data_IF_816053728635
#
_entry.id   IF_816053728635
#
_cell.length_a   1.000
_cell.length_b   1.000
_cell.length_c   1.000
_cell.angle_alpha   90.00
_cell.angle_beta   90.00
_cell.angle_gamma   90.00
#
_symmetry.space_group_name_H-M   'P 1'
#
loop_
_entity.id
_entity.type
_entity.pdbx_description
1 polymer ?
#
# COMPACT_ATOMS: atom_id res chain seq x y z
N UNK A 1 -12.10 14.35 -11.30
CA UNK A 1 -11.32 13.36 -10.64
C UNK A 1 -9.83 12.60 -11.00
N UNK A 2 -8.77 13.41 -10.33
CA UNK A 2 -6.98 12.60 -10.74
C UNK A 2 -7.28 11.40 -10.42
N UNK A 3 -6.67 10.33 -11.60
CA UNK A 3 -6.28 9.15 -11.00
C UNK A 3 -5.77 8.90 -9.39
N UNK A 4 -5.35 7.84 -8.81
CA UNK A 4 -4.53 7.67 -7.74
C UNK A 4 -3.74 5.98 -7.94
N UNK A 5 -2.65 6.38 -7.44
CA UNK A 5 -1.59 5.41 -7.14
C UNK A 5 -2.04 4.69 -5.83
N UNK A 6 -2.51 3.26 -5.76
CA UNK A 6 -2.89 2.78 -4.74
C UNK A 6 -1.91 1.39 -4.38
N UNK A 7 -1.11 1.47 -3.25
CA UNK A 7 -0.28 0.84 -2.58
C UNK A 7 -1.17 -0.08 -1.50
N UNK A 8 -1.70 -1.51 -1.65
CA UNK A 8 -2.54 -2.20 -0.88
C UNK A 8 -1.57 -3.30 -0.22
N UNK A 9 -1.70 -3.72 1.44
CA UNK A 9 -0.89 -4.11 2.45
C UNK A 9 -1.75 -5.12 3.07
N UNK A 10 -1.24 -6.27 3.08
CA UNK A 10 -2.09 -7.18 3.92
C UNK A 10 -0.79 -7.73 4.78
N UNK A 11 -1.06 -7.50 6.14
CA UNK A 11 0.20 -7.44 6.27
C UNK A 11 -0.59 -8.17 8.18
N UNK A 12 0.90 -9.56 8.99
CA UNK A 12 -0.07 -9.78 10.25
C UNK A 12 -0.21 -9.18 11.53
N UNK A 13 0.96 -8.29 11.29
CA UNK A 13 1.32 -7.32 12.37
C UNK A 13 1.01 -5.79 11.70
N UNK A 14 0.69 -5.38 13.10
CA UNK A 14 0.68 -3.75 12.61
C UNK A 14 1.77 -2.95 12.43
N UNK A 15 2.12 -2.10 11.52
CA UNK A 15 3.23 -1.02 11.36
C UNK A 15 2.89 0.28 12.45
N UNK A 16 3.97 0.06 12.91
CA UNK A 16 3.87 1.93 13.43
C UNK A 16 3.96 2.91 12.54
N UNK A 17 2.91 3.40 12.61
CA UNK A 17 3.17 4.75 11.19
C UNK A 17 3.97 5.71 11.82
N UNK A 18 4.63 6.15 13.01
CA UNK A 18 5.55 6.95 12.83
C UNK A 18 6.74 6.76 12.26
N UNK A 19 7.04 5.12 12.19
CA UNK A 19 8.46 4.87 11.21
C UNK A 19 7.74 4.82 9.88
N UNK A 20 7.19 4.66 9.43
CA UNK A 20 6.77 5.05 7.97
C UNK A 20 7.07 6.67 7.71
N UNK A 21 6.71 7.09 8.55
CA UNK A 21 6.21 8.55 8.44
C UNK A 21 7.89 9.40 8.64
N UNK A 22 8.76 8.87 9.42
CA UNK A 22 10.25 9.20 9.49
C UNK A 22 10.82 8.84 8.41
N UNK A 23 10.29 7.23 7.88
CA UNK A 23 11.58 7.05 6.45
C UNK A 23 11.36 7.29 5.22
N UNK A 24 10.04 8.01 5.34
CA UNK A 24 9.43 9.19 4.18
C UNK A 24 10.83 10.00 4.29
N UNK A 25 10.32 10.64 5.65
CA UNK A 25 11.56 12.06 5.80
C UNK A 25 12.52 11.63 5.70
N UNK A 26 13.34 10.76 6.21
CA UNK A 26 14.70 9.66 5.96
C UNK A 26 14.87 9.78 4.10
N UNK A 27 14.08 9.64 3.75
CA UNK A 27 14.31 9.42 2.23
C UNK A 27 14.21 11.21 1.45
N UNK A 28 13.97 11.96 2.16
CA UNK A 28 13.75 13.58 1.81
C UNK A 28 12.59 13.49 0.89
N UNK A 29 11.79 13.11 1.60
CA UNK A 29 9.93 13.47 1.79
C UNK A 29 9.45 13.97 2.35
N UNK A 30 9.51 15.65 1.95
CA UNK A 30 8.71 16.64 2.93
C UNK A 30 7.30 16.32 3.50
N UNK A 31 7.16 15.64 4.36
CA UNK A 31 5.66 14.95 4.96
C UNK A 31 5.33 15.85 5.87
N UNK A 32 3.87 16.67 5.42
CA UNK A 32 3.05 17.05 6.54
C UNK A 32 1.55 16.03 6.36
N UNK A 33 1.40 16.23 7.57
CA UNK A 33 -0.03 15.19 8.01
C UNK A 33 -0.79 16.32 8.66
N UNK A 34 -2.08 16.46 7.67
CA UNK A 34 -2.74 17.31 7.91
C UNK A 34 -4.24 17.19 9.20
N UNK A 35 -4.47 15.83 8.52
CA UNK A 35 -5.56 15.41 9.77
C UNK A 35 -5.36 13.50 9.86
N UNK A 36 -5.80 13.20 10.87
CA UNK A 36 -5.61 11.84 11.31
C UNK A 36 -7.21 11.82 11.96
N UNK A 37 -7.92 10.68 11.44
CA UNK A 37 -9.31 10.12 11.85
C UNK A 37 -9.40 9.34 11.82
N UNK A 38 -10.16 8.73 13.26
CA UNK A 38 -11.09 7.21 13.79
C UNK A 38 -12.21 7.50 13.13
N UNK A 39 -12.92 6.37 12.25
CA UNK A 39 -14.17 5.99 11.91
C UNK A 39 -14.38 4.38 12.31
N UNK A 40 -16.37 4.30 12.45
CA UNK A 40 -16.44 3.14 12.84
C UNK A 40 -16.63 1.91 11.14
N UNK A 41 -17.26 2.85 10.34
CA UNK A 41 -17.04 1.64 9.51
C UNK A 41 -16.82 2.98 7.41
N UNK A 42 -16.79 2.05 6.84
CA UNK A 42 -16.74 3.16 5.26
C UNK A 42 -17.78 3.68 4.84
N UNK A 43 -18.97 3.71 5.76
CA UNK A 43 -19.81 4.60 6.09
C UNK A 43 -19.70 6.34 6.62
N UNK A 44 -18.56 6.68 6.85
CA UNK A 44 -17.83 7.92 7.71
C UNK A 44 -18.68 7.51 8.72
N UNK A 45 -19.21 7.21 9.68
CA UNK A 45 -20.19 6.90 10.81
C UNK A 45 -18.69 7.39 12.27
N UNK A 46 -19.37 8.03 13.19
CA UNK A 46 -18.45 8.43 14.47
C UNK A 46 -16.97 8.60 13.99
N UNK A 47 -17.29 9.62 13.23
CA UNK A 47 -15.55 10.09 12.91
C UNK A 47 -15.12 11.16 14.62
N UNK A 48 -13.69 10.33 14.67
CA UNK A 48 -13.23 11.08 15.72
C UNK A 48 -11.64 11.45 15.19
N UNK A 49 -11.20 12.96 15.03
CA UNK A 49 -9.89 13.41 14.89
C UNK A 49 -9.29 13.19 16.52
N UNK A 50 -8.47 12.86 16.24
CA UNK A 50 -7.16 12.30 17.41
C UNK A 50 -5.56 12.80 16.82
N UNK A 51 -4.75 12.97 17.69
CA UNK A 51 -3.40 14.17 17.58
C UNK A 51 -2.43 13.10 17.72
N UNK A 52 -2.48 12.22 18.59
CA UNK A 52 -0.91 11.02 18.56
C UNK A 52 -0.77 10.02 17.79
N UNK A 53 -0.21 9.73 17.05
CA UNK A 53 0.31 8.23 15.89
C UNK A 53 0.18 7.04 16.99
N UNK A 54 0.54 7.34 18.00
CA UNK A 54 0.27 5.79 19.29
C UNK A 54 -0.73 6.11 19.80
N UNK A 55 -1.61 6.32 19.68
CA UNK A 55 -3.05 5.87 19.56
C UNK A 55 -3.73 4.98 18.64
N UNK A 56 -3.20 5.09 17.05
CA UNK A 56 -3.51 4.12 16.15
C UNK A 56 -3.39 2.59 16.28
N UNK A 57 -3.07 1.90 17.12
CA UNK A 57 -2.89 0.57 17.96
C UNK A 57 -3.98 0.08 18.53
N UNK A 58 -4.46 1.49 19.64
CA UNK A 58 -5.68 1.15 20.35
C UNK A 58 -6.79 1.52 19.50
N UNK A 59 -6.74 1.98 18.70
CA UNK A 59 -7.79 2.21 18.03
C UNK A 59 -8.47 1.15 16.97
N UNK A 60 -6.86 0.62 16.45
CA UNK A 60 -7.14 -0.73 15.48
C UNK A 60 -8.22 -1.65 16.29
N UNK A 61 -7.27 -1.76 17.71
CA UNK A 61 -7.76 -2.80 18.19
C UNK A 61 -9.69 -3.09 18.82
N UNK A 62 -9.93 -1.73 18.72
CA UNK A 62 -11.55 -1.50 19.13
C UNK A 62 -11.85 -1.37 17.93
N UNK A 63 -11.48 -1.71 16.39
CA UNK A 63 -11.91 -1.77 14.95
C UNK A 63 -13.02 -0.95 14.25
N UNK A 64 -11.93 0.39 15.06
CA UNK A 64 -11.99 1.32 13.94
C UNK A 64 -11.07 1.03 12.88
N UNK A 65 -11.57 2.27 11.73
CA UNK A 65 -10.85 2.49 10.25
C UNK A 65 -9.93 3.55 10.94
N UNK A 66 -9.02 3.81 10.12
CA UNK A 66 -8.10 4.94 10.53
C UNK A 66 -7.69 5.70 9.25
N UNK A 67 -7.92 6.85 8.94
CA UNK A 67 -7.85 7.41 8.09
C UNK A 67 -6.78 8.35 8.56
N UNK A 68 -5.52 8.80 7.41
CA UNK A 68 -4.35 9.84 7.53
C UNK A 68 -4.53 10.37 6.00
N UNK A 69 -4.15 12.06 6.30
CA UNK A 69 -4.23 12.26 4.91
C UNK A 69 -2.95 13.58 5.24
N UNK A 70 -2.38 13.63 4.31
CA UNK A 70 -1.29 14.09 4.15
C UNK A 70 -0.60 14.79 3.35
N UNK A 71 0.19 15.59 3.07
CA UNK A 71 0.41 16.22 1.74
C UNK A 71 2.47 16.07 1.91
N UNK A 72 2.87 15.73 0.44
CA UNK A 72 4.59 15.95 0.06
C UNK A 72 4.66 17.02 -0.35
N UNK A 73 5.31 18.26 0.53
CA UNK A 73 5.35 19.50 -0.04
C UNK A 73 5.99 20.20 -1.33
N UNK A 74 6.57 19.18 -2.14
CA UNK A 74 6.78 19.15 -3.47
C UNK A 74 6.40 18.05 -4.51
N UNK A 75 5.52 17.15 -4.18
CA UNK A 75 4.89 16.19 -4.80
C UNK A 75 3.94 16.64 -4.83
N UNK A 76 2.90 15.50 -4.19
CA UNK A 76 0.86 15.51 -4.12
C UNK A 76 0.76 15.16 -2.40
N UNK A 77 -0.62 15.54 -2.63
CA UNK A 77 -1.38 14.88 -1.47
C UNK A 77 -1.64 13.63 -1.67
N UNK A 78 -1.41 12.72 -0.72
CA UNK A 78 -1.25 11.54 -0.15
C UNK A 78 -2.15 11.20 1.06
N UNK A 79 -2.53 9.88 1.05
CA UNK A 79 -2.84 9.19 2.66
C UNK A 79 -2.81 7.97 2.66
N UNK A 80 -3.29 7.52 4.09
CA UNK A 80 -3.35 6.15 4.38
C UNK A 80 -4.52 5.38 5.30
N UNK A 81 -4.97 4.31 4.45
CA UNK A 81 -6.35 3.96 5.47
C UNK A 81 -5.66 2.55 5.82
N UNK A 82 -6.10 2.64 7.25
CA UNK A 82 -5.79 1.16 8.06
C UNK A 82 -7.01 0.59 8.54
N UNK A 83 -7.34 -0.50 8.46
CA UNK A 83 -7.83 -0.90 9.06
C UNK A 83 -7.31 -2.68 9.61
N UNK A 84 -8.28 -3.08 10.58
CA UNK A 84 -8.19 -4.44 11.19
C UNK A 84 -8.99 -5.59 11.35
N UNK A 85 -8.76 -6.61 10.23
CA UNK A 85 -9.84 -7.40 10.31
C UNK A 85 -9.42 -8.96 10.64
N UNK A 86 -10.06 -9.31 11.76
CA UNK A 86 -9.73 -10.80 12.17
C UNK A 86 -8.40 -10.53 13.25
N UNK A 87 -7.58 -11.45 12.11
CA UNK A 87 -5.88 -11.26 12.61
C UNK A 87 -5.07 -10.62 11.76
N UNK A 88 -5.85 -9.67 10.84
CA UNK A 88 -4.79 -9.18 9.84
C UNK A 88 -5.24 -7.56 9.93
N UNK A 89 -3.93 -6.76 9.29
CA UNK A 89 -3.78 -5.35 9.03
C UNK A 89 -3.91 -5.20 8.08
N UNK A 90 -5.05 -4.00 7.28
CA UNK A 90 -5.05 -3.83 5.82
C UNK A 90 -4.21 -2.46 5.70
N UNK A 91 -3.74 -2.29 4.80
CA UNK A 91 -3.05 -0.98 4.61
C UNK A 91 -3.61 -1.12 2.78
N UNK A 92 -3.84 0.84 2.87
CA UNK A 92 -4.20 1.24 1.81
C UNK A 92 -2.97 2.54 1.50
N UNK A 93 -1.80 2.64 0.79
CA UNK A 93 -1.32 4.10 0.57
C UNK A 93 -1.91 4.18 -0.45
N UNK A 94 -2.62 6.15 -0.85
CA UNK A 94 -3.41 6.47 -2.05
C UNK A 94 -2.25 7.34 -2.22
N UNK A 95 -1.70 7.77 -3.91
CA UNK A 95 -1.19 8.90 -3.69
C UNK A 95 -1.66 9.60 -5.05
N UNK A 96 -2.48 10.87 -4.95
CA UNK A 96 -2.82 11.61 -5.91
C UNK A 96 -2.00 12.24 -7.32
N UNK A 97 -2.17 11.64 -8.80
CA UNK A 97 -1.33 11.48 -9.90
C UNK A 97 -1.73 12.75 -10.78
N UNK A 98 -2.61 13.81 -10.36
CA UNK A 98 -2.90 14.71 -11.32
C UNK A 98 -1.52 15.58 -11.83
N UNK A 99 -1.60 16.36 -12.91
CA UNK A 99 -0.31 16.53 -13.36
C UNK A 99 0.83 16.29 -14.04
N UNK A 100 0.32 14.29 -13.53
CA UNK A 100 1.59 13.37 -13.84
C UNK A 100 0.43 12.73 -14.81
N UNK A 101 0.33 12.79 -16.51
CA UNK A 101 -0.39 11.58 -16.75
C UNK A 101 0.29 10.34 -17.17
N UNK A 102 2.01 10.00 -17.14
CA UNK A 102 2.66 9.58 -17.57
C UNK A 102 2.02 7.95 -15.94
N UNK A 103 1.68 8.64 -15.26
CA UNK A 103 1.34 7.76 -13.79
C UNK A 103 -0.13 7.36 -14.11
N UNK A 104 -0.98 8.09 -14.83
CA UNK A 104 -2.46 7.89 -14.99
C UNK A 104 -2.61 6.56 -16.26
N UNK A 105 -1.94 5.49 -16.45
CA UNK A 105 -1.64 4.91 -17.16
C UNK A 105 -2.14 3.47 -16.50
N UNK A 106 -2.98 2.42 -17.33
CA UNK A 106 -2.69 0.76 -16.67
C UNK A 106 -2.13 0.21 -17.42
N UNK A 107 -0.77 0.42 -17.75
CA UNK A 107 0.78 -0.20 -18.08
C UNK A 107 1.81 0.21 -17.25
N UNK A 108 2.74 -0.38 -17.56
CA UNK A 108 3.85 -0.08 -16.78
C UNK A 108 4.61 0.53 -18.17
N UNK A 109 5.29 1.47 -18.65
CA UNK A 109 6.10 1.94 -19.86
C UNK A 109 6.78 2.58 -19.41
N UNK A 110 7.62 3.17 -20.67
CA UNK A 110 8.65 3.73 -20.65
C UNK A 110 9.45 5.04 -20.04
N UNK A 111 7.74 5.46 -19.87
CA UNK A 111 7.38 6.70 -19.40
C UNK A 111 7.54 6.73 -17.60
N UNK A 112 6.83 5.54 -17.19
CA UNK A 112 6.58 5.87 -15.54
C UNK A 112 7.32 4.78 -15.15
N UNK A 113 8.41 3.41 -15.86
CA UNK A 113 8.80 2.30 -15.38
C UNK A 113 9.93 2.85 -13.80
N UNK A 114 10.75 3.68 -14.41
CA UNK A 114 11.43 4.42 -13.26
C UNK A 114 10.36 4.98 -12.00
N UNK A 115 9.53 5.26 -11.66
CA UNK A 115 8.73 5.31 -10.80
C UNK A 115 8.23 4.33 -10.05
N UNK A 116 7.72 3.50 -10.32
CA UNK A 116 6.87 2.37 -10.34
C UNK A 116 8.54 1.39 -9.09
N UNK A 117 9.74 1.28 -10.26
CA UNK A 117 10.68 0.54 -9.61
C UNK A 117 11.66 1.18 -8.46
N UNK A 118 11.04 2.72 -8.49
CA UNK A 118 11.68 3.62 -6.99
C UNK A 118 10.46 3.29 -5.77
N UNK A 119 9.56 3.19 -6.09
CA UNK A 119 8.37 2.66 -5.54
C UNK A 119 8.71 0.80 -5.27
N UNK A 120 8.91 0.14 -5.49
CA UNK A 120 9.25 -0.84 -5.35
C UNK A 120 10.64 -0.91 -4.65
N UNK A 121 11.37 -0.43 -5.00
CA UNK A 121 13.30 -0.70 -4.04
C UNK A 121 12.60 0.13 -2.85
N UNK A 122 11.54 1.04 -2.30
CA UNK A 122 11.34 1.31 -1.30
C UNK A 122 10.48 0.31 -0.09
N UNK A 123 9.70 0.32 -1.11
CA UNK A 123 8.86 -0.93 -0.01
C UNK A 123 9.46 -2.17 0.39
N UNK A 124 10.56 -2.70 -0.60
CA UNK A 124 11.19 -3.86 -0.15
C UNK A 124 12.52 -3.56 1.13
N UNK A 125 12.95 -2.46 1.07
CA UNK A 125 13.48 -1.79 1.92
C UNK A 125 13.14 -1.80 3.35
N UNK A 126 12.11 -1.30 3.24
CA UNK A 126 10.75 -1.13 4.19
C UNK A 126 10.79 -2.46 4.74
N UNK A 127 9.77 -3.21 4.01
CA UNK A 127 9.98 -4.31 4.66
C UNK A 127 10.75 -4.83 5.37
N UNK A 128 12.00 -5.56 4.47
CA UNK A 128 12.89 -5.63 5.05
C UNK A 128 13.58 -5.41 6.36
N UNK A 129 13.39 -4.09 6.72
CA UNK A 129 13.95 -3.69 8.13
C UNK A 129 13.07 -3.29 9.12
N UNK A 130 11.39 -3.23 8.76
CA UNK A 130 10.38 -2.60 10.16
C UNK A 130 9.33 -4.12 9.01
N UNK A 131 9.30 -4.66 9.15
CA UNK A 131 8.40 -6.01 8.39
C UNK A 131 8.55 -6.99 8.74
N UNK A 132 8.33 -8.08 10.06
CA UNK A 132 8.78 -8.67 9.88
C UNK A 132 8.27 -10.01 8.86
N UNK A 133 6.58 -10.00 8.67
CA UNK A 133 5.70 -10.56 7.84
C UNK A 133 4.89 -10.13 7.05
N UNK A 134 4.76 -10.19 6.14
CA UNK A 134 3.41 -9.37 4.77
C UNK A 134 2.89 -11.00 4.20
N UNK A 135 1.89 -10.51 3.54
CA UNK A 135 1.03 -11.97 2.77
C UNK A 135 1.28 -11.29 1.40
N UNK A 136 0.50 -10.04 1.22
CA UNK A 136 0.62 -9.93 -0.09
C UNK A 136 0.85 -8.02 -0.23
N UNK A 137 1.53 -7.82 -1.21
CA UNK A 137 1.40 -5.87 -1.67
C UNK A 137 1.45 -6.01 -3.03
N UNK A 138 0.15 -4.89 -3.62
CA UNK A 138 -0.02 -4.27 -4.56
C UNK A 138 0.23 -3.53 -4.90
N UNK A 139 0.31 -2.63 -5.96
CA UNK A 139 0.81 -1.42 -6.60
C UNK A 139 -0.23 -1.72 -7.86
N UNK A 140 -0.98 -0.39 -7.97
CA UNK A 140 -1.60 -0.08 -9.28
C UNK A 140 -2.60 1.18 -9.18
N UNK A 141 -3.09 1.52 -10.20
CA UNK A 141 -3.73 2.70 -10.49
C UNK A 141 -5.59 2.05 -10.10
N UNK A 142 -5.86 3.22 -9.11
CA UNK A 142 -7.28 2.91 -8.75
C UNK A 142 -7.55 1.54 -8.83
N UNK A 143 -6.63 0.79 -7.55
CA UNK A 143 -6.97 -0.13 -7.25
C UNK A 143 -8.01 -0.89 -6.62
N UNK A 144 -9.07 -1.70 -7.66
CA UNK A 144 -9.58 -2.24 -6.49
C UNK A 144 -9.47 -3.80 -5.84
N UNK A 145 -8.75 -3.64 -4.67
CA UNK A 145 -8.32 -4.72 -3.99
C UNK A 145 -9.30 -5.34 -3.35
N UNK A 146 -9.15 -6.54 -3.78
CA UNK A 146 -10.02 -8.17 -3.14
C UNK A 146 -9.58 -9.01 -1.82
N UNK A 147 -9.23 -8.88 -0.97
CA UNK A 147 -8.04 -9.87 -0.52
C UNK A 147 -9.25 -11.02 -0.35
N UNK A 148 -8.60 -12.19 -0.34
CA UNK A 148 -9.27 -13.28 -0.24
C UNK A 148 -8.25 -14.19 0.61
N UNK A 149 -8.62 -15.65 1.29
CA UNK A 149 -8.19 -16.22 2.11
C UNK A 149 -6.85 -16.88 1.30
N UNK A 150 -6.88 -17.21 -0.39
CA UNK A 150 -5.97 -17.20 -1.10
C UNK A 150 -5.51 -16.55 -1.63
N UNK A 151 -4.00 -16.51 -2.19
CA UNK A 151 -3.19 -15.30 -2.88
C UNK A 151 -4.12 -15.21 -4.27
N UNK A 152 -4.01 -16.64 -4.98
CA UNK A 152 -4.66 -16.38 -5.95
C UNK A 152 -5.90 -15.98 -6.56
N UNK A 153 -7.21 -16.06 -5.20
CA UNK A 153 -8.11 -15.75 -5.49
C UNK A 153 -8.13 -14.35 -5.34
N UNK A 154 -7.31 -13.53 -4.04
CA UNK A 154 -7.31 -12.26 -3.95
C UNK A 154 -6.99 -11.75 -5.35
N UNK A 155 -5.61 -12.14 -6.42
CA UNK A 155 -5.11 -11.54 -7.43
C UNK A 155 -5.80 -11.98 -8.35
N UNK A 156 -6.82 -12.63 -8.77
CA UNK A 156 -8.04 -12.97 -9.51
C UNK A 156 -9.49 -11.72 -9.52
N UNK A 157 -9.41 -11.95 -7.78
CA UNK A 157 -10.99 -10.81 -7.75
C UNK A 157 -10.41 -9.30 -7.91
N UNK A 158 -9.27 -9.03 -7.72
CA UNK A 158 -8.66 -7.71 -7.87
C UNK A 158 -8.53 -7.18 -9.25
N UNK A 159 -8.67 -6.03 -9.63
CA UNK A 159 -8.27 -5.37 -10.98
C UNK A 159 -7.73 -3.83 -10.39
N UNK A 160 -6.97 -3.70 -11.67
CA UNK A 160 -5.80 -2.79 -11.62
C UNK A 160 -4.41 -2.50 -11.00
N UNK A 161 -4.14 -3.95 -10.42
CA UNK A 161 -3.26 -4.17 -10.24
C UNK A 161 -2.41 -3.81 -11.09
N UNK A 162 -0.69 -3.16 -11.09
CA UNK A 162 0.28 -3.57 -11.90
C UNK A 162 1.33 -4.07 -11.48
N UNK A 163 1.51 -4.04 -10.17
CA UNK A 163 3.03 -5.29 -9.32
C UNK A 163 1.74 -5.75 -8.34
N UNK A 164 2.59 -6.67 -8.01
CA UNK A 164 2.63 -7.85 -6.91
C UNK A 164 3.85 -8.13 -6.28
N UNK A 165 3.83 -8.24 -5.02
CA UNK A 165 4.88 -9.01 -4.02
C UNK A 165 4.48 -9.38 -3.25
N UNK A 166 4.93 -10.99 -2.92
CA UNK A 166 4.26 -11.73 -2.10
C UNK A 166 5.37 -12.50 -1.65
N UNK A 167 5.69 -12.69 -0.30
CA UNK A 167 6.68 -13.21 0.24
C UNK A 167 6.87 -14.79 -0.54
N UNK A 168 8.50 -15.20 -0.66
CA UNK A 168 8.55 -16.40 -1.43
C UNK A 168 8.00 -17.86 -0.53
N UNK A 169 7.04 -18.40 -1.25
CA UNK A 169 6.63 -19.91 -0.29
C UNK A 169 7.98 -21.10 -0.89
N UNK A 170 8.13 -21.70 0.08
CA UNK A 170 9.65 -22.58 0.17
C UNK A 170 8.91 -23.81 -0.54
N UNK A 171 7.95 -23.66 -1.10
CA UNK A 171 7.09 -25.55 -1.66
C UNK A 171 6.56 -25.46 -3.42
N UNK A 172 6.26 -24.14 -3.59
CA UNK A 172 5.93 -24.08 -5.06
C UNK A 172 6.14 -22.56 -6.06
N UNK A 173 6.22 -22.44 -6.94
CA UNK A 173 6.12 -21.73 -8.20
C UNK A 173 4.72 -21.32 -8.79
N UNK A 174 4.59 -20.02 -7.54
CA UNK A 174 3.20 -19.37 -8.05
C UNK A 174 3.18 -18.76 -9.59
N UNK A 175 2.50 -19.09 -10.43
CA UNK A 175 2.64 -18.65 -11.58
C UNK A 175 1.17 -17.60 -11.32
N UNK A 176 1.33 -16.43 -11.99
CA UNK A 176 0.29 -15.42 -12.18
C UNK A 176 -0.12 -14.83 -13.39
N UNK A 177 -1.01 -15.48 -14.27
CA UNK A 177 -1.20 -15.47 -15.80
C UNK A 177 -1.53 -13.77 -16.10
N UNK A 178 -0.80 -13.40 -16.82
CA UNK A 178 -0.87 -11.94 -17.43
C UNK A 178 0.50 -11.63 -16.83
N UNK A 179 0.98 -11.82 -15.92
CA UNK A 179 2.37 -11.42 -14.84
C UNK A 179 3.43 -12.00 -15.43
N UNK A 180 4.50 -11.29 -15.53
CA UNK A 180 5.78 -11.45 -15.42
C UNK A 180 6.40 -11.52 -14.30
N UNK A 181 7.53 -12.23 -13.59
CA UNK A 181 7.64 -13.40 -12.33
C UNK A 181 9.64 -12.39 -12.34
N UNK A 182 9.67 -11.55 -11.65
CA UNK A 182 10.98 -11.52 -10.75
C UNK A 182 11.00 -11.99 -9.33
N UNK A 183 12.12 -12.88 -9.05
CA UNK A 183 12.70 -12.70 -7.58
C UNK A 183 13.57 -11.47 -6.98
N UNK A 184 13.43 -10.69 -5.73
CA UNK A 184 13.99 -10.08 -5.10
C UNK A 184 14.33 -10.40 -3.70
N UNK A 185 15.37 -11.25 -3.48
CA UNK A 185 16.05 -11.43 -2.30
C UNK A 185 14.58 -12.86 -1.76
N UNK A 186 14.10 -12.66 -0.61
CA UNK A 186 12.86 -13.37 -0.20
C UNK A 186 11.22 -13.24 -0.55
N UNK A 187 11.02 -12.23 -1.90
CA UNK A 187 10.25 -11.44 -2.60
C UNK A 187 10.06 -11.80 -3.50
N UNK A 188 8.78 -12.73 -4.53
CA UNK A 188 8.34 -12.79 -5.64
C UNK A 188 7.81 -11.31 -6.01
N UNK A 189 8.31 -11.14 -6.83
CA UNK A 189 7.77 -9.82 -7.98
C UNK A 189 6.93 -10.00 -8.75
N UNK A 190 5.40 -9.81 -9.73
CA UNK A 190 5.01 -9.93 -10.68
C UNK A 190 4.76 -8.64 -11.12
N UNK A 191 4.93 -8.58 -12.45
CA UNK A 191 4.89 -6.94 -12.97
C UNK A 191 3.92 -7.65 -14.29
N UNK A 192 2.16 -6.60 -14.55
CA UNK A 192 1.93 -6.82 -15.58
C UNK A 192 2.44 -6.74 -16.82
N UNK A 193 2.41 -8.07 -17.82
CA UNK A 193 2.83 -7.76 -19.02
C UNK A 193 1.91 -6.79 -19.47
N UNK A 194 2.88 -6.04 -20.91
CA UNK A 194 2.22 -5.22 -21.56
C UNK A 194 1.13 -5.39 -22.96
#
# INVERSE_FOLDING_TARGET
>A
MAATININCVLSDAVDIAVILQELRNNKLDVKVDKKISMDNWSWENQQEFQDVSDIYRLLQNNKIIVINAHLHTFKDFGIYIERCKNKYFYEFWINTDGFPELDSDIINSQNISFFEKIQIFILHYVENHIGRFEIISIGNETLFKYKESIAETILESDSALIWMIPKASENEMAVSGYSKRNVGSVEVFIKNN
#
